data_IF_902128375563
#
_entry.id   IF_902128375563
#
_cell.length_a   1.000
_cell.length_b   1.000
_cell.length_c   1.000
_cell.angle_alpha   90.00
_cell.angle_beta   90.00
_cell.angle_gamma   90.00
#
_symmetry.space_group_name_H-M   'P 1'
#
loop_
_entity.id
_entity.type
_entity.pdbx_description
1 polymer ?
#
# COMPACT_ATOMS: atom_id res chain seq x y z
N UNK A 1 9.95 20.43 18.28
CA UNK A 1 10.76 19.60 16.83
C UNK A 1 9.06 19.45 15.88
N UNK A 2 9.28 19.84 14.98
CA UNK A 2 7.89 20.13 14.32
C UNK A 2 7.14 18.28 14.09
N UNK A 3 5.92 18.88 14.37
CA UNK A 3 5.21 17.99 13.40
C UNK A 3 5.51 17.02 12.42
N UNK A 4 5.75 15.46 12.60
CA UNK A 4 5.83 14.54 11.85
C UNK A 4 4.30 14.12 11.42
N UNK A 5 2.92 15.31 11.35
CA UNK A 5 1.72 14.51 10.75
C UNK A 5 1.33 14.38 10.04
N UNK A 6 2.23 14.49 8.70
CA UNK A 6 2.05 14.58 7.12
C UNK A 6 2.38 13.08 6.38
N UNK A 7 3.30 12.17 7.30
CA UNK A 7 3.99 10.98 6.68
C UNK A 7 2.91 9.98 6.32
N UNK A 8 1.78 9.95 5.79
CA UNK A 8 0.97 9.06 6.34
C UNK A 8 0.03 8.45 5.09
N UNK A 9 1.09 7.71 4.24
CA UNK A 9 1.16 6.65 2.98
C UNK A 9 -0.72 5.64 3.59
N UNK A 10 -1.00 5.95 2.25
CA UNK A 10 -2.37 5.34 2.48
C UNK A 10 -2.29 4.17 1.45
N UNK A 11 -2.55 2.81 2.56
CA UNK A 11 -2.98 1.01 2.18
C UNK A 11 -4.39 0.91 1.56
N UNK A 12 -4.55 0.91 0.55
CA UNK A 12 -6.10 0.20 -0.22
C UNK A 12 -5.80 -1.44 -0.66
N UNK A 13 -6.68 -1.71 -0.49
CA UNK A 13 -7.24 -3.01 -0.73
C UNK A 13 -7.45 -3.01 -1.89
N UNK A 14 -7.48 -3.86 -3.16
CA UNK A 14 -8.06 -3.85 -4.43
C UNK A 14 -8.27 -5.58 -4.46
N UNK A 15 -9.80 -5.59 -4.77
CA UNK A 15 -9.81 -6.99 -5.10
C UNK A 15 -11.22 -6.98 -6.63
N UNK A 16 -10.63 -7.46 -7.35
CA UNK A 16 -10.75 -7.51 -8.23
C UNK A 16 -12.09 -8.16 -8.84
N UNK A 17 -12.41 -9.21 -8.20
CA UNK A 17 -13.60 -10.00 -7.77
C UNK A 17 -15.03 -9.28 -7.38
N UNK A 18 -14.53 -8.71 -6.73
CA UNK A 18 -15.61 -7.94 -5.67
C UNK A 18 -15.50 -6.60 -6.41
N UNK A 19 -15.08 -6.32 -7.70
CA UNK A 19 -14.99 -5.23 -8.52
C UNK A 19 -15.10 -3.97 -7.71
N UNK A 20 -13.90 -3.57 -6.51
CA UNK A 20 -13.16 -2.96 -5.38
C UNK A 20 -11.91 -2.44 -6.03
N UNK A 21 -11.77 -1.42 -6.55
CA UNK A 21 -10.78 -0.32 -7.26
C UNK A 21 -9.96 0.29 -6.18
N UNK A 22 -10.00 -0.06 -4.68
CA UNK A 22 -9.07 0.48 -3.78
C UNK A 22 -9.97 1.32 -2.92
N UNK A 23 -9.87 0.01 -1.50
CA UNK A 23 -10.29 0.31 -0.65
C UNK A 23 -9.74 0.77 0.80
N UNK A 24 -9.37 2.01 1.15
CA UNK A 24 -8.43 2.97 2.13
C UNK A 24 -8.74 1.42 3.32
N UNK A 25 -7.86 0.61 3.56
CA UNK A 25 -8.16 -0.05 4.78
C UNK A 25 -7.01 -0.01 6.03
N UNK A 26 -5.80 1.05 6.08
CA UNK A 26 -5.05 1.38 7.07
C UNK A 26 -4.59 2.59 6.53
N UNK A 27 -4.08 3.78 7.08
CA UNK A 27 -2.93 4.56 7.06
C UNK A 27 -1.71 4.65 8.05
N UNK A 28 -0.87 4.36 7.29
CA UNK A 28 0.53 4.05 8.00
C UNK A 28 1.20 4.89 7.36
N UNK A 29 2.13 5.58 9.04
CA UNK A 29 3.30 6.21 8.89
C UNK A 29 4.36 5.57 8.03
N UNK A 30 5.46 6.43 7.51
CA UNK A 30 6.48 5.77 6.83
C UNK A 30 7.48 4.41 7.23
N UNK A 31 7.63 4.65 8.75
CA UNK A 31 7.99 3.47 9.75
C UNK A 31 7.27 2.65 9.22
N UNK A 32 6.13 2.36 9.65
CA UNK A 32 5.29 1.24 9.71
C UNK A 32 5.18 0.55 7.88
N UNK A 33 5.62 1.40 6.94
CA UNK A 33 5.60 1.07 5.48
C UNK A 33 7.09 0.04 5.65
N UNK A 34 7.86 0.77 6.47
CA UNK A 34 9.48 0.19 6.37
C UNK A 34 9.25 -1.25 6.81
N UNK A 35 8.78 -1.14 7.72
CA UNK A 35 8.11 -2.56 8.69
C UNK A 35 7.67 -3.46 7.43
N UNK A 36 6.63 -3.02 7.17
CA UNK A 36 5.54 -4.14 6.42
C UNK A 36 6.26 -4.31 4.77
N UNK A 37 6.81 -3.79 4.28
CA UNK A 37 7.40 -3.96 2.83
C UNK A 37 8.77 -4.91 2.96
N UNK A 38 9.07 -4.97 4.85
CA UNK A 38 9.78 -6.26 4.70
C UNK A 38 9.89 -7.59 4.53
N UNK A 39 8.26 -7.54 5.14
CA UNK A 39 7.46 -8.73 5.16
C UNK A 39 6.90 -8.90 4.01
N UNK A 40 6.24 -8.23 3.32
CA UNK A 40 5.79 -8.06 1.96
C UNK A 40 6.25 -7.05 0.99
N UNK A 41 6.61 -7.55 -0.08
CA UNK A 41 7.60 -6.77 -0.82
C UNK A 41 6.57 -6.20 -1.65
N UNK A 42 7.02 -4.33 -1.92
CA UNK A 42 6.21 -3.55 -2.86
C UNK A 42 7.15 -3.27 -4.26
N UNK A 43 6.21 -3.29 -5.11
CA UNK A 43 6.66 -2.91 -6.25
C UNK A 43 5.82 -1.58 -6.60
N UNK A 44 7.18 -0.45 -7.06
CA UNK A 44 6.60 0.91 -7.41
C UNK A 44 6.14 0.55 -9.11
N UNK A 45 4.59 1.07 -8.91
CA UNK A 45 4.06 0.91 -10.33
C UNK A 45 3.72 2.31 -10.91
N UNK A 46 3.93 3.50 -10.56
CA UNK A 46 3.76 4.62 -11.29
C UNK A 46 2.97 5.87 -10.44
N UNK A 47 2.76 6.60 -11.28
CA UNK A 47 1.56 7.41 -10.37
C UNK A 47 0.31 7.37 -10.49
N UNK A 48 -0.05 6.60 -10.86
CA UNK A 48 -1.63 6.53 -11.78
C UNK A 48 -2.03 4.88 -10.93
N UNK A 49 -3.19 4.81 -10.73
CA UNK A 49 -3.64 3.65 -9.46
C UNK A 49 -3.54 2.66 -10.18
N UNK A 50 -3.31 1.51 -9.95
CA UNK A 50 -3.03 0.23 -11.02
C UNK A 50 -4.72 -0.60 -11.36
N UNK A 51 -4.94 -0.17 -12.57
CA UNK A 51 -6.23 -0.16 -13.20
C UNK A 51 -6.25 -2.03 -12.66
N UNK A 52 -7.54 -2.79 -12.14
CA UNK A 52 -8.29 -4.38 -12.01
C UNK A 52 -8.62 -4.29 -13.60
N UNK A 53 -7.36 -5.35 -14.38
CA UNK A 53 -8.14 -6.45 -15.44
C UNK A 53 -7.38 -5.70 -16.74
N UNK A 54 -6.01 -5.21 -16.38
CA UNK A 54 -5.60 -5.42 -18.26
C UNK A 54 -4.04 -6.43 -17.75
N UNK A 55 -3.91 -6.88 -17.04
CA UNK A 55 -3.11 -8.24 -16.96
C UNK A 55 -4.12 -9.60 -16.82
N UNK A 56 -4.12 -10.73 -17.15
CA UNK A 56 -4.72 -11.91 -17.21
C UNK A 56 -4.50 -12.59 -16.46
N UNK A 57 -3.24 -12.57 -15.81
CA UNK A 57 -2.51 -13.05 -14.81
C UNK A 57 -3.19 -12.52 -12.84
N UNK A 58 -3.95 -11.57 -12.93
CA UNK A 58 -4.19 -11.26 -11.82
C UNK A 58 -5.61 -11.64 -11.20
N UNK A 59 -5.85 -12.27 -10.95
CA UNK A 59 -7.17 -12.54 -10.29
C UNK A 59 -7.51 -13.09 -8.94
N UNK A 60 -6.13 -12.26 -8.44
CA UNK A 60 -5.86 -12.27 -6.98
C UNK A 60 -5.96 -11.02 -6.38
N UNK A 61 -6.71 -11.10 -5.10
CA UNK A 61 -6.42 -9.75 -4.40
C UNK A 61 -5.26 -9.29 -4.31
N UNK A 62 -4.94 -8.16 -3.95
CA UNK A 62 -3.49 -7.45 -3.86
C UNK A 62 -3.76 -5.90 -3.35
N UNK A 63 -2.80 -5.56 -2.43
CA UNK A 63 -2.58 -3.96 -1.80
C UNK A 63 -1.81 -2.92 -2.44
N UNK A 64 -2.08 -1.71 -2.34
CA UNK A 64 -1.68 -0.76 -3.09
C UNK A 64 -1.40 0.46 -2.17
N UNK A 65 -0.24 0.57 -2.11
CA UNK A 65 0.63 1.71 -1.47
C UNK A 65 0.62 3.02 -1.77
N UNK A 66 -0.39 3.97 -1.54
CA UNK A 66 -0.09 5.63 -1.91
C UNK A 66 0.98 6.28 -1.16
N UNK A 67 1.99 6.92 -1.40
CA UNK A 67 3.14 8.14 -0.94
C UNK A 67 2.67 9.13 -1.83
N UNK A 68 2.11 9.98 -0.97
CA UNK A 68 1.65 11.50 -1.11
C UNK A 68 3.08 12.28 -1.77
N UNK A 69 3.42 13.27 -2.16
CA UNK A 69 4.20 14.18 -2.76
C UNK A 69 4.87 14.75 -1.46
N UNK A 70 4.22 14.86 -0.48
CA UNK A 70 4.21 15.79 0.69
C UNK A 70 5.14 14.51 1.97
N UNK A 71 4.89 13.18 1.43
CA UNK A 71 5.19 11.90 2.20
C UNK A 71 6.52 11.58 1.92
N UNK A 72 7.29 11.86 0.80
CA UNK A 72 8.37 11.39 0.17
C UNK A 72 9.32 11.49 0.87
N UNK A 73 10.36 10.29 1.64
CA UNK A 73 11.58 10.73 2.13
C UNK A 73 12.40 10.06 0.92
N UNK A 74 13.89 10.12 0.98
CA UNK A 74 14.87 9.78 0.50
C UNK A 74 14.92 8.27 0.02
N UNK A 75 13.94 7.45 0.68
CA UNK A 75 14.07 6.19 0.51
C UNK A 75 12.63 6.04 -0.75
N UNK A 76 11.33 6.87 -0.64
CA UNK A 76 10.49 6.52 -0.98
C UNK A 76 9.91 7.31 -2.04
N UNK A 77 9.91 7.00 -3.32
CA UNK A 77 9.32 8.23 -4.33
C UNK A 77 7.62 8.15 -4.25
N UNK A 78 7.10 9.57 -4.70
CA UNK A 78 5.62 9.37 -4.38
C UNK A 78 5.10 8.61 -5.83
N UNK A 79 3.99 8.61 -5.65
CA UNK A 79 2.98 7.16 -6.26
C UNK A 79 2.59 6.11 -5.55
N UNK A 80 2.20 5.35 -6.61
CA UNK A 80 1.62 3.71 -6.17
C UNK A 80 2.81 2.69 -5.99
N UNK A 81 2.45 2.04 -5.11
CA UNK A 81 3.31 0.54 -4.93
C UNK A 81 2.27 -0.80 -4.44
N UNK A 82 2.48 -1.27 -5.79
CA UNK A 82 1.69 -2.47 -5.68
C UNK A 82 2.16 -3.68 -4.69
N UNK A 83 1.58 -4.27 -3.35
CA UNK A 83 1.87 -5.32 -2.51
C UNK A 83 0.93 -6.35 -3.25
N UNK A 84 1.49 -7.49 -3.78
CA UNK A 84 1.32 -8.83 -3.98
C UNK A 84 1.34 -9.60 -2.86
N UNK A 85 0.38 -9.93 -2.37
CA UNK A 85 0.40 -10.80 -1.21
C UNK A 85 -1.34 -11.22 -0.61
N UNK A 86 -1.59 -11.79 0.03
CA UNK A 86 -2.96 -12.26 0.49
C UNK A 86 -3.44 -11.28 1.34
N UNK A 87 -4.53 -10.84 1.28
CA UNK A 87 -5.10 -9.65 1.86
C UNK A 87 -5.33 -9.93 3.43
N UNK A 88 -5.37 -11.07 3.89
CA UNK A 88 -5.64 -11.98 4.56
C UNK A 88 -4.06 -11.75 5.37
N UNK A 89 -2.76 -12.02 5.32
CA UNK A 89 -1.36 -11.97 5.49
C UNK A 89 -1.13 -10.16 5.72
N UNK A 90 -1.95 -9.42 4.83
CA UNK A 90 -1.79 -8.11 4.95
C UNK A 90 -2.40 -7.56 6.10
N UNK A 91 -3.57 -7.91 6.54
CA UNK A 91 -4.50 -7.53 7.60
C UNK A 91 -3.96 -8.11 8.97
N UNK A 92 -3.21 -9.05 9.02
CA UNK A 92 -2.22 -9.92 10.02
C UNK A 92 -1.07 -8.67 10.44
N UNK A 93 -0.19 -8.38 9.51
CA UNK A 93 0.58 -7.70 9.47
C UNK A 93 0.29 -6.12 10.04
N UNK A 94 -0.93 -5.69 9.23
CA UNK A 94 -1.28 -4.49 10.27
C UNK A 94 -1.64 -4.34 11.74
N UNK A 95 -2.54 -5.38 12.22
CA UNK A 95 -2.87 -6.00 13.37
C UNK A 95 -1.45 -5.58 14.34
N UNK A 96 -0.55 -6.44 13.41
CA UNK A 96 0.71 -6.39 14.35
C UNK A 96 1.51 -5.41 14.49
N UNK A 97 1.02 -4.52 13.33
CA UNK A 97 1.42 -3.16 13.20
C UNK A 97 0.97 -2.12 14.79
N UNK A 98 -0.30 -2.08 14.61
CA UNK A 98 -1.29 -1.26 15.42
C UNK A 98 -0.78 -1.53 16.91
N UNK A 99 -0.20 -2.82 17.66
CA UNK A 99 0.24 -3.22 19.04
C UNK A 99 1.28 -2.42 19.33
#
# INVERSE_FOLDING_TARGET
MNDHLLDMPNLYFCQPHAKNQGMLRAVLSVNECEAFVRHHPAIYVGEDFPRLGKDAAGAGDFAVIRFQPEETTAAWRPGYYRVDSDLNKLNDSLLALSR
#
